data_IF_799118223628
#
_entry.id   IF_799118223628
#
_cell.length_a   1.000
_cell.length_b   1.000
_cell.length_c   1.000
_cell.angle_alpha   90.00
_cell.angle_beta   90.00
_cell.angle_gamma   90.00
#
_symmetry.space_group_name_H-M   'P 1'
#
loop_
_entity.id
_entity.type
_entity.pdbx_description
1 polymer ?
#
# COMPACT_ATOMS: atom_id res chain seq x y z
N UNK A 1 3.62 -0.31 -10.27
CA UNK A 1 3.10 0.86 -10.68
C UNK A 1 2.07 0.77 -12.23
N UNK A 2 1.33 1.72 -12.44
CA UNK A 2 0.86 1.59 -13.74
C UNK A 2 1.57 2.91 -14.92
N UNK A 3 1.65 2.13 -16.07
CA UNK A 3 2.59 2.85 -16.95
C UNK A 3 1.73 2.71 -18.32
N UNK A 4 1.68 3.26 -19.46
CA UNK A 4 0.91 3.73 -20.42
C UNK A 4 1.32 2.40 -20.95
N UNK A 5 -0.03 1.50 -22.15
CA UNK A 5 0.72 0.50 -22.83
C UNK A 5 1.81 0.59 -23.57
N UNK A 6 2.63 -0.87 -24.32
CA UNK A 6 3.61 -0.19 -24.70
C UNK A 6 5.58 0.16 -24.22
N UNK A 7 4.96 1.06 -23.26
CA UNK A 7 6.15 2.08 -22.43
C UNK A 7 7.16 0.83 -22.23
N UNK A 8 8.31 1.06 -22.68
CA UNK A 8 9.60 0.24 -22.05
C UNK A 8 9.48 0.17 -20.58
N UNK A 9 9.40 -0.85 -19.61
CA UNK A 9 9.66 -0.84 -18.26
C UNK A 9 10.89 -2.20 -18.27
N UNK A 10 11.57 -1.38 -16.86
CA UNK A 10 13.12 -2.25 -16.65
C UNK A 10 12.30 -3.45 -15.39
N UNK A 11 12.44 -4.21 -15.26
CA UNK A 11 12.33 -5.64 -14.84
C UNK A 11 13.36 -5.59 -14.16
N UNK A 12 13.49 -5.91 -12.68
CA UNK A 12 14.61 -6.02 -12.05
C UNK A 12 14.32 -7.31 -11.11
N UNK A 13 14.74 -8.62 -11.40
CA UNK A 13 14.51 -10.05 -9.88
C UNK A 13 15.80 -10.06 -9.61
N UNK A 14 15.92 -9.86 -8.28
CA UNK A 14 16.69 -10.13 -7.07
C UNK A 14 16.62 -11.36 -6.55
N UNK A 15 17.49 -12.41 -6.64
CA UNK A 15 18.12 -13.78 -6.39
C UNK A 15 18.97 -13.99 -5.91
N UNK A 16 19.27 -14.99 -5.30
CA UNK A 16 20.06 -16.08 -4.77
C UNK A 16 20.52 -17.18 -5.71
N UNK A 17 19.09 -17.48 -5.61
CA UNK A 17 19.11 -18.48 -6.72
C UNK A 17 20.43 -18.91 -8.20
N UNK A 18 20.94 -20.15 -8.71
CA UNK A 18 22.04 -19.86 -9.77
C UNK A 18 21.41 -19.74 -11.32
N UNK A 19 19.67 -19.34 -11.05
CA UNK A 19 19.11 -19.47 -12.17
C UNK A 19 17.47 -18.60 -12.17
N UNK A 20 17.10 -17.67 -12.80
CA UNK A 20 15.95 -17.37 -12.71
C UNK A 20 15.32 -16.94 -14.04
N UNK A 21 14.31 -17.02 -14.21
CA UNK A 21 13.30 -16.75 -15.52
C UNK A 21 12.31 -16.05 -14.86
N UNK A 22 12.07 -15.07 -16.16
CA UNK A 22 10.54 -14.25 -16.00
C UNK A 22 8.96 -14.66 -17.16
N UNK A 23 8.06 -14.48 -16.32
CA UNK A 23 7.22 -14.74 -17.26
C UNK A 23 6.29 -13.62 -16.76
N UNK A 24 5.77 -13.57 -18.36
CA UNK A 24 4.61 -12.30 -18.52
C UNK A 24 3.42 -13.28 -19.53
N UNK A 25 2.48 -12.94 -18.44
CA UNK A 25 0.88 -13.90 -18.40
C UNK A 25 1.11 -15.48 -19.01
N UNK A 26 2.20 -15.88 -18.08
CA UNK A 26 2.75 -17.36 -18.81
C UNK A 26 3.72 -17.54 -19.73
N UNK A 27 3.76 -16.69 -20.54
CA UNK A 27 5.00 -17.05 -21.87
C UNK A 27 6.06 -16.45 -21.21
N UNK A 28 7.35 -17.10 -21.43
CA UNK A 28 8.49 -16.97 -20.73
C UNK A 28 9.39 -15.37 -21.59
N UNK A 29 9.94 -14.57 -20.39
CA UNK A 29 10.67 -13.55 -20.83
C UNK A 29 11.97 -13.53 -21.02
N UNK A 30 12.39 -15.08 -20.94
CA UNK A 30 13.76 -15.35 -21.12
C UNK A 30 14.34 -15.69 -19.96
N UNK A 31 15.50 -16.78 -19.50
CA UNK A 31 16.19 -16.85 -18.31
C UNK A 31 17.50 -16.22 -18.53
N UNK A 32 18.27 -15.83 -17.03
CA UNK A 32 19.04 -15.39 -16.88
C UNK A 32 19.50 -16.62 -15.31
N UNK A 33 21.20 -16.38 -15.70
CA UNK A 33 22.40 -17.45 -15.06
C UNK A 33 22.25 -16.33 -14.15
N UNK A 34 23.19 -16.63 -12.75
CA UNK A 34 23.46 -15.78 -12.08
C UNK A 34 24.66 -16.25 -11.20
N UNK A 35 25.45 -15.64 -11.03
CA UNK A 35 26.74 -15.92 -10.55
C UNK A 35 26.50 -16.01 -8.83
N UNK A 36 25.68 -16.83 -7.97
CA UNK A 36 25.26 -16.67 -7.23
C UNK A 36 26.57 -17.02 -5.81
N UNK A 37 27.21 -17.50 -6.27
CA UNK A 37 28.77 -17.81 -5.25
C UNK A 37 29.91 -16.95 -5.31
N UNK A 38 29.43 -15.99 -6.34
CA UNK A 38 31.10 -15.32 -5.99
C UNK A 38 30.26 -13.74 -5.49
N UNK A 39 28.74 -13.91 -5.42
CA UNK A 39 27.92 -12.45 -4.62
C UNK A 39 27.86 -11.27 -5.77
N UNK A 40 28.17 -11.46 -6.76
CA UNK A 40 28.08 -10.47 -7.78
C UNK A 40 26.69 -10.79 -8.42
N UNK A 41 26.55 -9.14 -8.70
CA UNK A 41 24.99 -9.31 -9.49
C UNK A 41 24.30 -10.37 -9.44
N UNK A 42 23.61 -10.31 -7.84
CA UNK A 42 22.36 -11.03 -7.49
C UNK A 42 21.18 -10.60 -8.18
N UNK A 43 21.29 -10.22 -9.04
CA UNK A 43 19.87 -9.71 -10.47
C UNK A 43 20.06 -9.97 -11.68
N UNK A 44 19.05 -10.84 -12.11
CA UNK A 44 18.74 -10.28 -13.56
C UNK A 44 17.58 -8.99 -14.07
N UNK A 45 17.80 -9.11 -15.02
CA UNK A 45 17.45 -7.21 -15.74
C UNK A 45 16.77 -7.66 -16.81
N UNK A 46 15.63 -7.56 -17.27
CA UNK A 46 14.46 -7.47 -18.56
C UNK A 46 14.38 -6.44 -18.83
N UNK A 47 13.83 -6.06 -20.22
CA UNK A 47 13.43 -4.72 -20.43
C UNK A 47 11.75 -5.02 -21.51
N UNK A 48 10.84 -5.27 -20.73
CA UNK A 48 9.85 -5.12 -21.40
C UNK A 48 8.44 -4.39 -21.90
N UNK A 49 7.57 -4.45 -22.75
CA UNK A 49 6.98 -3.58 -22.84
C UNK A 49 6.08 -3.73 -21.80
N UNK A 50 5.12 -2.23 -21.20
CA UNK A 50 4.10 -2.80 -20.26
C UNK A 50 2.95 -3.09 -20.72
N UNK A 51 2.31 -3.68 -20.78
CA UNK A 51 1.18 -4.58 -20.72
C UNK A 51 0.49 -5.35 -19.42
N UNK A 52 -0.97 -4.65 -18.79
CA UNK A 52 -1.73 -4.50 -17.95
C UNK A 52 -1.69 -6.89 -17.95
N UNK A 53 -1.40 -7.30 -16.72
CA UNK A 53 -1.13 -8.40 -16.71
C UNK A 53 -0.40 -9.25 -15.36
N UNK A 54 0.26 -10.48 -15.19
CA UNK A 54 0.64 -11.24 -14.59
C UNK A 54 2.28 -11.17 -14.69
N UNK A 55 3.36 -10.45 -13.55
CA UNK A 55 5.03 -10.86 -14.10
C UNK A 55 4.88 -11.95 -13.09
N UNK A 56 5.61 -13.26 -13.25
CA UNK A 56 5.99 -14.16 -12.39
C UNK A 56 7.76 -14.46 -12.59
N UNK A 57 8.19 -14.19 -11.66
CA UNK A 57 9.91 -14.53 -11.42
C UNK A 57 9.62 -15.93 -11.04
N UNK A 58 10.54 -17.04 -11.49
CA UNK A 58 11.01 -18.10 -10.79
C UNK A 58 12.32 -18.93 -10.58
N UNK A 59 12.69 -19.39 -9.57
CA UNK A 59 14.09 -19.40 -9.31
C UNK A 59 14.64 -21.09 -9.08
N UNK A 60 15.30 -21.63 -9.51
CA UNK A 60 15.47 -22.53 -10.05
C UNK A 60 16.67 -22.94 -9.45
N UNK A 61 17.58 -24.04 -9.01
CA UNK A 61 18.32 -24.73 -8.15
C UNK A 61 19.24 -25.11 -9.45
N UNK A 62 20.69 -25.59 -8.94
CA UNK A 62 21.66 -26.09 -9.58
C UNK A 62 21.24 -27.40 -10.69
N UNK A 63 20.04 -28.24 -10.14
CA UNK A 63 19.20 -29.53 -11.12
C UNK A 63 17.80 -28.92 -11.74
N UNK A 64 17.61 -27.41 -11.73
CA UNK A 64 16.52 -27.08 -12.51
C UNK A 64 15.56 -27.06 -11.77
N UNK A 65 15.36 -27.52 -10.26
CA UNK A 65 14.15 -27.66 -9.33
C UNK A 65 13.70 -26.46 -9.15
N UNK A 66 12.84 -25.97 -9.32
CA UNK A 66 11.92 -24.55 -8.94
C UNK A 66 12.14 -24.69 -7.32
N UNK A 67 12.67 -23.31 -6.91
CA UNK A 67 13.00 -23.06 -5.43
C UNK A 67 12.12 -22.14 -4.64
N UNK A 68 11.92 -20.91 -5.87
CA UNK A 68 11.15 -20.00 -5.26
C UNK A 68 10.30 -19.73 -6.46
N UNK A 69 9.15 -18.88 -5.93
CA UNK A 69 8.13 -17.99 -6.81
C UNK A 69 7.71 -16.86 -6.16
N UNK A 70 8.33 -15.77 -7.47
CA UNK A 70 7.13 -13.64 -6.80
C UNK A 70 6.72 -13.71 -7.89
N UNK A 71 5.43 -13.19 -7.54
CA UNK A 71 4.52 -12.92 -8.53
C UNK A 71 3.35 -11.11 -8.35
N UNK A 72 3.94 -10.28 -9.08
CA UNK A 72 3.47 -9.23 -9.47
C UNK A 72 2.11 -9.14 -10.07
N UNK A 73 1.22 -8.65 -9.92
CA UNK A 73 -0.31 -8.17 -10.84
C UNK A 73 -0.12 -6.74 -10.99
N UNK A 74 -0.62 -6.17 -12.48
CA UNK A 74 -1.00 -4.97 -12.49
C UNK A 74 -2.78 -5.03 -11.83
N UNK A 75 -2.70 -3.80 -11.25
CA UNK A 75 -4.33 -3.36 -9.92
C UNK A 75 -4.94 -2.52 -10.52
N UNK A 76 -6.06 -2.82 -10.20
CA UNK A 76 -7.30 -1.54 -10.43
C UNK A 76 -7.42 -0.28 -9.48
N UNK A 77 -8.36 0.18 -9.19
CA UNK A 77 -8.50 1.36 -8.53
C UNK A 77 -9.01 0.22 -6.84
N UNK A 78 -8.69 1.02 -5.67
CA UNK A 78 -8.54 0.72 -4.61
C UNK A 78 -10.27 0.49 -4.39
N UNK A 79 -10.98 -0.66 -3.82
CA UNK A 79 -12.36 -0.63 -3.64
C UNK A 79 -12.51 -1.07 -2.35
N UNK A 80 -11.60 -1.96 -1.46
CA UNK A 80 -11.50 -2.01 -0.10
C UNK A 80 -10.31 -1.71 0.92
N UNK A 81 -10.24 -1.62 1.88
CA UNK A 81 -8.76 -1.89 2.57
C UNK A 81 -9.12 -2.68 3.63
N UNK A 82 -8.06 -3.36 3.82
CA UNK A 82 -7.96 -4.89 4.71
C UNK A 82 -7.18 -4.56 5.71
N UNK A 83 -7.20 -4.87 7.22
CA UNK A 83 -6.73 -4.28 8.43
C UNK A 83 -6.47 -5.79 8.83
N UNK A 84 -5.17 -6.03 9.35
CA UNK A 84 -4.30 -6.95 10.06
C UNK A 84 -3.38 -7.02 11.01
N UNK A 85 -4.07 -7.31 12.74
CA UNK A 85 -3.18 -7.07 13.45
C UNK A 85 -2.23 -8.20 13.74
N UNK A 86 -0.67 -7.96 14.13
CA UNK A 86 0.29 -9.01 14.58
C UNK A 86 -0.20 -10.31 15.52
N UNK A 87 -1.17 -9.08 16.86
CA UNK A 87 -2.02 -10.45 16.94
C UNK A 87 -3.41 -9.60 17.38
N UNK A 88 -3.99 -10.79 18.00
CA UNK A 88 -5.09 -10.55 18.39
C UNK A 88 -5.82 -10.42 19.79
N UNK A 89 -5.15 -10.52 20.87
CA UNK A 89 -5.25 -10.61 22.15
C UNK A 89 -3.57 -9.87 22.60
N UNK A 90 -4.25 -8.65 23.88
CA UNK A 90 -3.16 -7.65 24.29
C UNK A 90 -3.67 -7.98 26.00
N UNK A 91 -2.37 -7.30 26.50
CA UNK A 91 -2.40 -7.46 27.82
C UNK A 91 -3.43 -6.62 28.13
N UNK A 92 -3.97 -5.85 29.67
CA UNK A 92 -4.52 -5.21 29.97
C UNK A 92 -3.56 -4.47 31.04
N UNK A 93 -2.69 -3.98 30.57
CA UNK A 93 -1.54 -3.20 31.62
C UNK A 93 -1.01 -2.26 31.20
N UNK A 94 -1.61 -1.24 30.39
CA UNK A 94 -1.49 0.01 30.10
C UNK A 94 -0.74 0.22 29.05
N UNK A 95 0.67 -0.43 28.57
CA UNK A 95 1.56 -0.59 27.81
C UNK A 95 1.28 -1.42 26.54
N UNK A 96 0.72 -2.81 26.93
CA UNK A 96 0.94 -3.82 25.80
C UNK A 96 0.57 -2.89 23.89
N UNK A 97 1.00 -3.79 23.11
CA UNK A 97 0.85 -2.85 22.12
C UNK A 97 0.45 -3.51 20.49
N UNK A 98 -1.09 -3.40 19.86
CA UNK A 98 -0.78 -3.95 18.57
C UNK A 98 -0.40 -3.24 17.45
N UNK A 99 0.31 -3.93 16.34
CA UNK A 99 0.58 -3.39 15.19
C UNK A 99 -0.41 -4.05 14.47
N UNK A 100 -1.48 -2.62 13.67
CA UNK A 100 -2.47 -3.40 12.38
C UNK A 100 -1.76 -2.70 11.13
N UNK A 101 -1.68 -3.91 10.47
CA UNK A 101 -1.10 -3.40 8.91
C UNK A 101 -2.00 -3.01 8.04
N UNK A 102 -2.66 -1.53 7.54
CA UNK A 102 -4.01 -1.45 6.54
C UNK A 102 -3.44 -1.56 5.48
N UNK A 103 -3.79 -2.16 4.25
CA UNK A 103 -3.48 -2.23 3.23
C UNK A 103 -4.82 -1.80 2.37
N UNK A 104 -4.87 -1.88 0.74
CA UNK A 104 -5.78 -1.00 0.19
C UNK A 104 -5.58 -2.20 -1.08
N UNK A 105 -7.02 -2.70 -1.54
CA UNK A 105 -7.05 -4.29 -2.41
C UNK A 105 -8.08 -3.32 -3.55
N UNK A 106 -7.80 -3.78 -5.11
CA UNK A 106 -8.81 -4.07 -5.89
C UNK A 106 -9.85 -4.58 -5.83
N UNK A 107 -10.95 -4.54 -7.08
CA UNK A 107 -12.00 -5.77 -7.01
C UNK A 107 -11.70 -7.27 -7.35
N UNK A 108 -10.15 -7.44 -7.76
CA UNK A 108 -9.95 -8.85 -7.78
C UNK A 108 -9.03 -9.22 -6.95
N UNK A 109 -8.97 -8.68 -5.70
CA UNK A 109 -7.68 -8.40 -4.57
C UNK A 109 -6.48 -8.36 -5.11
N UNK A 110 -6.16 -7.61 -5.68
CA UNK A 110 -4.30 -7.44 -6.21
C UNK A 110 -4.53 -6.36 -5.24
N UNK A 111 -3.31 -5.94 -4.78
CA UNK A 111 -2.53 -4.42 -3.89
C UNK A 111 -2.60 -3.89 -4.63
N UNK A 112 -2.93 -2.60 -3.94
CA UNK A 112 -3.01 -1.11 -4.60
C UNK A 112 -1.95 -0.48 -4.21
N UNK A 113 -0.72 -1.01 -4.92
CA UNK A 113 0.65 -0.27 -4.81
C UNK A 113 0.89 1.40 -5.02
N UNK A 114 -0.04 2.00 -5.50
CA UNK A 114 -0.45 3.29 -5.53
C UNK A 114 -1.21 3.89 -5.07
N UNK A 115 -2.32 3.12 -4.17
CA UNK A 115 -3.46 3.75 -3.12
C UNK A 115 -2.73 5.01 -2.41
N UNK A 116 -3.29 5.84 -2.20
CA UNK A 116 -2.88 6.87 -1.60
C UNK A 116 -4.57 7.23 -0.42
N UNK A 117 -5.11 7.00 -0.77
CA UNK A 117 -6.64 7.40 -0.05
C UNK A 117 -6.08 7.59 1.59
N UNK A 118 -7.31 8.46 1.90
CA UNK A 118 -6.99 9.19 3.39
C UNK A 118 -7.92 7.95 4.33
N UNK A 119 -7.41 7.10 5.16
CA UNK A 119 -7.98 6.73 5.95
C UNK A 119 -8.02 7.16 7.81
N UNK A 120 -9.35 6.82 7.88
CA UNK A 120 -9.43 7.39 9.34
C UNK A 120 -9.53 6.28 10.29
N UNK A 121 -9.10 5.94 11.37
CA UNK A 121 -9.23 5.32 12.20
C UNK A 121 -9.69 5.55 13.91
N UNK A 122 -10.67 4.64 14.53
CA UNK A 122 -11.46 5.15 15.15
C UNK A 122 -11.30 3.41 16.66
N UNK A 123 -10.82 3.74 17.81
CA UNK A 123 -10.74 3.08 18.49
C UNK A 123 -11.96 2.77 20.17
N UNK A 124 -12.37 2.09 20.16
CA UNK A 124 -13.62 1.58 20.98
C UNK A 124 -13.28 0.74 21.88
N UNK A 125 -13.79 0.43 23.36
CA UNK A 125 -13.03 -0.66 24.10
C UNK A 125 -12.03 -0.29 25.31
N UNK A 126 -11.46 -1.22 25.50
CA UNK A 126 -10.24 -1.73 26.40
C UNK A 126 -8.99 -1.02 25.51
N UNK A 127 -8.84 0.29 24.86
CA UNK A 127 -7.81 0.22 24.41
C UNK A 127 -7.78 1.46 23.94
N UNK A 128 -6.43 2.50 23.03
CA UNK A 128 -6.50 3.64 22.59
C UNK A 128 -5.72 3.36 21.60
N UNK A 129 -6.06 4.23 20.47
CA UNK A 129 -5.01 4.52 19.27
C UNK A 129 -4.00 5.52 20.19
N UNK A 130 -2.67 5.02 19.47
CA UNK A 130 -1.37 5.54 19.79
C UNK A 130 -0.95 6.50 18.56
N UNK A 131 -0.74 6.03 17.23
CA UNK A 131 -0.95 6.85 16.36
C UNK A 131 -0.92 6.38 14.80
N UNK A 132 -0.31 6.95 14.16
CA UNK A 132 -0.59 6.16 12.41
C UNK A 132 0.81 6.42 12.11
N UNK A 133 1.25 5.85 11.24
CA UNK A 133 2.72 5.89 10.27
C UNK A 133 2.08 5.40 8.93
N UNK A 134 2.71 5.96 7.82
CA UNK A 134 2.57 5.55 7.07
C UNK A 134 3.58 5.09 5.74
N UNK A 135 4.71 5.64 6.78
CA UNK A 135 6.28 5.45 5.95
C UNK A 135 6.83 6.59 4.93
N UNK A 136 5.96 7.58 5.03
CA UNK A 136 6.56 8.58 3.70
C UNK A 136 6.76 9.80 4.70
N UNK A 137 8.27 9.64 4.58
CA UNK A 137 9.31 11.07 4.96
C UNK A 137 8.54 12.42 4.52
N UNK A 138 8.38 12.65 3.58
CA UNK A 138 7.58 13.99 2.95
C UNK A 138 5.84 13.92 3.78
N UNK A 139 5.15 13.22 4.49
CA UNK A 139 4.18 13.22 5.09
C UNK A 139 4.09 14.32 6.28
N UNK A 140 3.14 15.03 6.41
CA UNK A 140 3.18 16.37 7.69
C UNK A 140 1.89 15.75 8.69
N UNK A 141 1.55 14.78 8.03
CA UNK A 141 -0.02 14.61 9.05
C UNK A 141 0.55 14.48 10.40
N UNK A 142 0.35 14.73 11.51
CA UNK A 142 0.60 14.09 12.78
C UNK A 142 0.47 12.77 13.21
N UNK A 143 1.73 12.24 13.55
CA UNK A 143 1.71 10.57 14.09
C UNK A 143 0.57 10.36 15.28
N UNK A 144 0.26 11.26 15.93
CA UNK A 144 -1.08 11.21 16.83
C UNK A 144 -2.46 11.42 16.58
N UNK A 145 -2.66 11.91 14.91
CA UNK A 145 -3.78 11.93 14.47
C UNK A 145 -4.80 10.73 14.62
N UNK A 146 -6.54 11.22 14.17
CA UNK A 146 -6.52 9.88 14.04
C UNK A 146 -7.15 9.65 12.12
N UNK A 147 -6.41 10.17 11.74
CA UNK A 147 -6.34 9.74 9.79
C UNK A 147 -5.37 10.05 9.78
N UNK A 148 -5.08 9.16 8.55
CA UNK A 148 -3.59 9.54 7.55
C UNK A 148 -3.84 8.83 6.32
N UNK A 149 -2.79 9.57 5.40
CA UNK A 149 -3.17 8.67 3.81
C UNK A 149 -2.32 7.81 3.69
N UNK A 150 -2.66 6.81 3.08
CA UNK A 150 -1.68 5.21 2.40
C UNK A 150 -0.61 6.11 2.02
N UNK A 151 0.58 5.61 1.67
CA UNK A 151 1.58 5.53 1.54
C UNK A 151 2.15 4.06 0.59
N UNK A 152 2.42 4.49 -0.99
CA UNK A 152 2.27 3.17 -1.38
C UNK A 152 1.10 1.96 -1.07
N UNK A 153 -0.17 2.45 -0.84
CA UNK A 153 -1.39 1.50 -1.07
C UNK A 153 -0.89 1.09 0.70
N UNK A 154 -0.36 1.27 1.59
CA UNK A 154 -0.12 0.92 3.06
C UNK A 154 -0.08 1.73 4.19
N UNK A 155 -0.42 1.83 5.12
CA UNK A 155 0.31 2.26 6.55
C UNK A 155 -0.15 1.40 7.43
N UNK A 156 0.28 2.01 8.84
CA UNK A 156 0.42 1.05 10.53
C UNK A 156 -0.50 2.25 11.08
N UNK A 157 -1.42 1.12 12.21
CA UNK A 157 -1.90 1.85 13.11
C UNK A 157 -1.47 1.30 14.70
N UNK A 158 -1.15 1.60 15.64
CA UNK A 158 -0.32 1.76 16.66
C UNK A 158 -1.72 1.44 18.11
N UNK A 159 -2.11 0.44 18.30
CA UNK A 159 -3.15 0.20 19.30
C UNK A 159 -2.42 0.05 20.98
N UNK A 160 -2.55 0.83 21.93
CA UNK A 160 -1.75 0.11 22.98
C UNK A 160 -3.23 0.22 24.10
N UNK A 161 -3.29 -1.23 24.82
CA UNK A 161 -3.82 -1.48 25.85
C UNK A 161 -4.07 -0.01 26.71
N UNK A 162 -5.29 -0.58 27.37
CA UNK A 162 -5.62 0.27 29.23
C UNK A 162 -5.59 -0.49 30.27
N UNK A 163 -5.60 -0.35 31.29
CA UNK A 163 -5.46 -1.24 32.71
C UNK A 163 -6.87 -2.05 32.48
N UNK A 164 -8.01 -1.99 31.52
CA UNK A 164 -9.23 -2.53 31.39
C UNK A 164 -9.10 -3.94 30.59
N UNK A 165 -9.58 -4.29 31.28
CA UNK A 165 -10.10 -6.00 29.75
C UNK A 165 -11.19 -5.63 29.21
N UNK A 166 -11.53 -6.60 28.32
CA UNK A 166 -12.72 -6.59 27.28
C UNK A 166 -12.16 -6.08 25.74
N UNK A 167 -13.53 -6.38 25.51
CA UNK A 167 -13.13 -6.14 23.92
C UNK A 167 -12.50 -4.87 23.24
N UNK A 168 -11.95 -4.77 22.00
CA UNK A 168 -11.43 -3.47 21.70
C UNK A 168 -11.55 -3.63 20.18
N UNK A 169 -12.45 -2.82 19.82
CA UNK A 169 -13.28 -2.59 18.21
C UNK A 169 -12.34 -1.63 17.40
N UNK A 170 -11.89 -1.77 16.88
CA UNK A 170 -11.00 -1.08 15.29
C UNK A 170 -11.51 -0.81 14.53
N UNK A 171 -12.18 0.36 14.19
CA UNK A 171 -12.98 0.89 13.01
C UNK A 171 -12.34 1.72 12.06
N UNK A 172 -11.94 1.20 10.76
CA UNK A 172 -11.36 1.92 9.86
C UNK A 172 -12.39 2.70 8.76
N UNK A 173 -12.43 3.71 8.30
CA UNK A 173 -13.27 4.49 7.09
C UNK A 173 -12.02 5.28 6.42
N UNK A 174 -12.82 4.92 4.96
CA UNK A 174 -11.85 5.64 3.88
C UNK A 174 -13.24 5.92 2.94
N UNK A 175 -13.44 7.45 2.45
CA UNK A 175 -13.93 8.24 2.00
C UNK A 175 -14.49 7.00 0.10
N UNK A 176 -15.53 6.87 0.38
CA UNK A 176 -16.08 5.80 -0.93
C UNK A 176 -15.39 4.47 -0.78
N UNK A 177 -14.87 3.90 -0.08
CA UNK A 177 -14.93 2.31 0.19
C UNK A 177 -15.56 2.36 1.44
N UNK A 178 -15.34 0.94 1.92
CA UNK A 178 -16.33 0.32 2.72
C UNK A 178 -15.44 0.33 3.79
N UNK A 179 -16.32 0.41 5.28
CA UNK A 179 -15.63 -0.05 6.48
C UNK A 179 -15.07 -1.39 6.56
N UNK A 180 -13.54 -0.95 7.54
CA UNK A 180 -13.24 -2.15 7.78
C UNK A 180 -12.96 -2.64 9.37
N UNK A 181 -13.61 -3.47 9.84
CA UNK A 181 -13.57 -3.73 11.32
C UNK A 181 -12.89 -4.49 11.94
N UNK A 182 -11.72 -4.18 12.76
CA UNK A 182 -11.23 -5.52 13.35
C UNK A 182 -11.24 -5.48 14.72
N UNK A 183 -11.93 -6.82 15.70
CA UNK A 183 -12.32 -7.17 16.87
C UNK A 183 -10.76 -7.15 17.36
N UNK A 184 -10.42 -7.07 18.87
CA UNK A 184 -8.89 -7.27 19.96
C UNK A 184 -9.61 -7.73 20.89
N UNK A 185 -9.13 -8.72 21.81
CA UNK A 185 -9.16 -8.79 23.14
C UNK A 185 -8.07 -8.26 23.91
N UNK A 186 -8.52 -7.32 25.16
CA UNK A 186 -7.84 -7.23 26.29
C UNK A 186 -7.80 -7.75 27.24
N UNK A 187 -7.08 -9.08 27.76
CA UNK A 187 -6.73 -10.18 28.64
C UNK A 187 -5.90 -9.56 29.86
N UNK A 188 -6.51 -9.89 31.09
CA UNK A 188 -5.94 -9.47 32.38
C UNK A 188 -4.26 -10.04 32.17
N UNK A 189 -3.21 -8.73 32.64
CA UNK A 189 -2.09 -8.93 32.47
C UNK A 189 -1.67 -9.54 34.76
N UNK A 190 -0.63 -10.59 34.13
CA UNK A 190 -0.54 -11.56 35.29
C UNK A 190 0.26 -10.41 36.42
N UNK A 191 0.86 -9.24 35.68
CA UNK A 191 2.11 -8.30 36.87
C UNK A 191 1.30 -6.97 36.49
N UNK A 192 1.43 -6.29 37.31
CA UNK A 192 1.30 -5.19 37.24
C UNK A 192 2.65 -4.06 36.55
N UNK A 193 2.87 -3.65 35.35
CA UNK A 193 3.91 -2.76 34.87
C UNK A 193 4.24 -2.00 35.60
N UNK A 194 3.42 -1.13 36.57
CA UNK A 194 3.73 0.15 37.11
C UNK A 194 3.37 1.43 36.21
N UNK A 195 3.10 1.11 35.13
CA UNK A 195 2.46 2.16 34.31
C UNK A 195 1.76 2.81 34.63
N UNK A 196 1.48 4.02 34.50
CA UNK A 196 -0.10 5.14 35.32
C UNK A 196 -1.28 4.47 33.97
N UNK A 197 -2.37 4.22 34.49
CA UNK A 197 -3.51 4.72 33.72
C UNK A 197 -3.89 5.51 33.10
N UNK A 198 -3.46 5.71 31.73
CA UNK A 198 -3.74 7.18 31.43
C UNK A 198 -4.81 6.62 30.78
N UNK A 199 -6.47 7.02 31.46
CA UNK A 199 -7.65 6.98 30.03
C UNK A 199 -6.97 7.61 28.87
N UNK A 200 -8.07 7.05 27.80
CA UNK A 200 -8.07 7.70 26.79
C UNK A 200 -8.09 9.58 26.65
N UNK A 201 -7.06 9.84 26.69
CA UNK A 201 -7.26 11.56 26.48
C UNK A 201 -7.40 11.88 25.02
N UNK A 202 -8.36 12.20 24.87
CA UNK A 202 -8.34 12.51 23.80
C UNK A 202 -7.13 13.85 23.04
N UNK A 203 -6.39 13.02 21.92
CA UNK A 203 -5.61 14.29 21.69
C UNK A 203 -6.97 14.98 20.69
N UNK A 204 -6.48 16.45 20.76
CA UNK A 204 -7.24 16.80 19.86
C UNK A 204 -6.48 16.97 18.54
N UNK A 205 -6.90 16.28 17.24
CA UNK A 205 -6.38 15.73 16.25
C UNK A 205 -5.99 17.05 15.44
N UNK A 206 -5.04 17.14 15.47
CA UNK A 206 -4.53 18.75 14.50
C UNK A 206 -4.28 17.66 13.04
N UNK A 207 -5.12 17.76 12.49
CA UNK A 207 -5.37 17.46 11.13
C UNK A 207 -4.64 18.36 9.71
N UNK A 208 -3.99 17.95 9.35
CA UNK A 208 -3.04 18.61 8.34
C UNK A 208 -3.53 17.51 6.95
N UNK A 209 -4.59 18.18 6.91
CA UNK A 209 -5.63 17.84 5.19
C UNK A 209 -6.67 17.38 5.63
N UNK A 210 -7.69 17.38 4.67
CA UNK A 210 -8.87 16.96 4.55
C UNK A 210 -9.28 15.14 4.74
N UNK A 211 -10.05 14.87 5.82
CA UNK A 211 -9.80 13.65 6.08
C UNK A 211 -11.09 13.21 5.10
N UNK A 212 -12.31 13.82 4.31
CA UNK A 212 -13.21 13.01 3.29
C UNK A 212 -12.54 13.40 1.93
N UNK A 213 -12.08 13.30 1.96
CA UNK A 213 -11.24 13.30 0.16
C UNK A 213 -10.74 12.13 -0.11
N UNK A 214 -10.81 11.85 -1.89
CA UNK A 214 -10.74 10.91 -2.33
C UNK A 214 -9.32 11.57 -3.29
N UNK A 215 -8.39 11.35 -3.33
CA UNK A 215 -6.92 12.14 -3.60
C UNK A 215 -7.09 11.24 -5.50
N UNK A 216 -6.50 12.14 -6.04
CA UNK A 216 -6.00 11.53 -7.58
C UNK A 216 -4.71 10.90 -7.22
N UNK A 217 -4.86 9.73 -7.85
CA UNK A 217 -3.93 8.77 -7.85
C UNK A 217 -2.96 8.23 -8.98
N UNK A 218 -3.99 8.62 -9.93
CA UNK A 218 -3.14 8.72 -11.81
C UNK A 218 -3.68 9.76 -12.44
N UNK A 219 -3.00 10.24 -13.47
CA UNK A 219 -3.51 11.39 -14.45
C UNK A 219 -2.64 10.30 -15.74
N UNK A 220 -3.73 10.14 -16.68
CA UNK A 220 -3.59 9.35 -17.87
C UNK A 220 -3.88 10.36 -18.97
N UNK A 221 -2.71 11.23 -19.59
CA UNK A 221 -2.59 11.85 -20.58
C UNK A 221 -3.06 11.05 -22.03
N UNK A 222 -3.64 11.83 -23.14
CA UNK A 222 -3.81 11.18 -24.30
C UNK A 222 -4.13 12.23 -25.00
N UNK A 223 -4.31 12.38 -26.56
CA UNK A 223 -3.57 13.44 -27.87
C UNK A 223 -4.32 12.50 -29.14
N UNK A 224 -4.90 12.98 -29.51
CA UNK A 224 -5.30 12.25 -31.40
C UNK A 224 -4.20 12.10 -32.35
N UNK A 225 -3.28 13.48 -32.00
CA UNK A 225 -2.21 13.05 -32.63
C UNK A 225 -1.07 13.16 -32.02
N UNK A 226 0.23 12.86 -32.59
CA UNK A 226 1.85 12.79 -31.73
C UNK A 226 2.62 13.76 -32.80
N UNK A 227 2.07 14.29 -33.70
CA UNK A 227 2.66 14.95 -34.99
C UNK A 227 2.67 16.39 -35.28
N UNK A 228 3.73 17.24 -34.81
CA UNK A 228 3.58 19.03 -35.06
C UNK A 228 4.02 18.60 -36.14
N UNK A 229 3.09 19.78 -37.53
CA UNK A 229 3.16 19.76 -39.22
C UNK A 229 2.74 21.51 -38.85
N UNK A 230 3.40 22.26 -40.20
CA UNK A 230 2.88 23.00 -40.60
C UNK A 230 1.33 23.26 -41.03
N UNK A 231 0.81 22.36 -41.12
CA UNK A 231 -0.85 22.45 -41.07
C UNK A 231 -1.43 21.94 -39.58
N UNK A 232 -0.52 21.16 -38.80
CA UNK A 232 -1.33 21.43 -37.45
C UNK A 232 -0.30 21.75 -36.42
N UNK A 233 -0.03 23.00 -36.41
CA UNK A 233 0.98 23.51 -35.69
C UNK A 233 0.77 23.46 -33.59
N UNK A 234 -0.87 22.95 -33.85
CA UNK A 234 -1.10 22.56 -32.42
C UNK A 234 -1.33 21.14 -32.09
N UNK A 235 -0.60 20.69 -30.42
CA UNK A 235 -1.63 19.35 -30.13
C UNK A 235 -2.12 20.08 -28.81
N UNK A 236 -3.57 19.53 -28.78
CA UNK A 236 -4.18 19.07 -27.68
C UNK A 236 -3.86 18.28 -26.58
N UNK A 237 -3.88 18.18 -25.58
CA UNK A 237 -3.56 16.79 -24.65
C UNK A 237 -4.93 17.03 -23.99
N UNK A 238 -5.36 15.59 -23.81
CA UNK A 238 -6.42 15.51 -22.82
C UNK A 238 -6.11 14.82 -21.74
N UNK A 239 -6.65 14.81 -20.95
CA UNK A 239 -6.57 14.13 -19.44
C UNK A 239 -7.55 13.69 -18.60
N UNK A 240 -7.20 12.09 -18.33
CA UNK A 240 -7.89 11.47 -17.35
C UNK A 240 -7.83 11.25 -16.05
N UNK A 241 -8.44 11.91 -15.07
CA UNK A 241 -7.99 11.62 -13.64
C UNK A 241 -8.67 10.64 -13.18
N UNK A 242 -7.63 9.90 -12.12
CA UNK A 242 -8.44 8.41 -11.36
C UNK A 242 -8.07 8.01 -10.21
N UNK A 243 -8.66 7.60 -8.99
CA UNK A 243 -9.86 7.41 -10.06
C UNK A 243 -10.93 8.19 -10.51
N UNK A 244 -11.99 8.33 -11.33
CA UNK A 244 -13.12 8.45 -12.08
C UNK A 244 -13.64 9.37 -10.93
N UNK A 245 -14.02 9.31 -9.71
CA UNK A 245 -14.94 10.00 -8.72
C UNK A 245 -14.00 10.98 -7.85
N UNK A 246 -12.63 11.05 -7.97
CA UNK A 246 -11.62 12.29 -7.16
C UNK A 246 -12.23 13.36 -7.03
N UNK A 247 -11.88 13.75 -6.18
CA UNK A 247 -12.06 15.30 -5.77
C UNK A 247 -11.39 16.63 -6.29
N UNK A 248 -10.07 15.53 -6.61
CA UNK A 248 -9.53 17.09 -7.21
C UNK A 248 -8.90 16.87 -9.12
N UNK A 249 -10.20 15.96 -9.42
CA UNK A 249 -9.90 15.90 -11.13
C UNK A 249 -10.02 17.20 -11.75
N UNK A 250 -10.65 18.56 -11.04
CA UNK A 250 -10.56 19.08 -12.25
C UNK A 250 -9.89 20.17 -11.58
N UNK A 251 -9.07 20.32 -10.67
CA UNK A 251 -8.17 21.44 -10.08
C UNK A 251 -6.34 21.11 -10.58
N UNK A 252 -6.67 20.18 -12.11
CA UNK A 252 -5.26 19.92 -12.68
C UNK A 252 -4.78 20.76 -13.64
N UNK A 253 -3.67 21.53 -13.09
CA UNK A 253 -2.96 22.78 -14.18
C UNK A 253 -1.42 21.75 -14.59
N UNK A 254 -1.59 21.86 -16.15
CA UNK A 254 -0.06 21.73 -16.68
C UNK A 254 0.57 22.60 -16.75
N UNK A 255 2.13 22.34 -16.50
CA UNK A 255 2.89 23.30 -16.60
C UNK A 255 3.80 23.14 -17.54
#
# INVERSE_FOLDING_TARGET
>A
RQFSDGLPCDVRVCSNAPRVELFKDGVSMGAYDIDHKHGKELTANYIIPYEKGELKAVAYDENGNIIAEDIQRSFGDAVRIEAVPDKTEILADGSDLVYIEISAFDKDGTFCANANNRVSVSVEGAARLMGLDNGDSTDYDQYKGTSRRLFSGKMLAVISSTDKTGEIKVTLTSKGLPDCVVTLDAVKAEYDSGTSSLENVGFAPTECGRTDEIPVRKIELYTDTFTLDKDNPEITVKYKALPANSDYAEDIEFR
#
